data_IF_123587905475
#
_entry.id   IF_123587905475
#
_cell.length_a   1.000
_cell.length_b   1.000
_cell.length_c   1.000
_cell.angle_alpha   90.00
_cell.angle_beta   90.00
_cell.angle_gamma   90.00
#
_symmetry.space_group_name_H-M   'P 1'
#
loop_
_entity.id
_entity.type
_entity.pdbx_description
1 polymer ?
#
# COMPACT_ATOMS: atom_id res chain seq x y z
N UNK A 1 -16.19 -59.94 22.01
CA UNK A 1 -17.24 -60.74 20.87
C UNK A 1 -16.04 -62.17 20.57
N UNK A 2 -15.96 -63.01 20.93
CA UNK A 2 -15.60 -64.63 20.29
C UNK A 2 -14.72 -64.08 18.72
N UNK A 3 -13.36 -63.97 18.68
CA UNK A 3 -12.93 -64.10 17.11
C UNK A 3 -12.87 -65.39 16.38
N UNK A 4 -13.71 -65.34 15.67
CA UNK A 4 -13.87 -66.59 15.06
C UNK A 4 -12.86 -66.84 13.94
N UNK A 5 -11.88 -67.68 14.12
CA UNK A 5 -10.88 -68.01 13.43
C UNK A 5 -11.70 -69.30 12.22
N UNK A 6 -11.13 -68.59 11.35
CA UNK A 6 -11.50 -69.04 9.88
C UNK A 6 -9.92 -69.46 9.47
N UNK A 7 -9.54 -70.84 9.28
CA UNK A 7 -8.24 -71.12 9.07
C UNK A 7 -7.96 -71.64 7.68
N UNK A 8 -7.65 -71.21 6.85
CA UNK A 8 -7.44 -72.00 5.20
C UNK A 8 -6.65 -73.41 5.03
N UNK A 9 -6.93 -74.44 4.18
CA UNK A 9 -6.84 -75.74 4.90
C UNK A 9 -6.02 -75.92 3.52
N UNK A 10 -5.26 -77.05 3.26
CA UNK A 10 -4.99 -77.39 1.95
C UNK A 10 -5.98 -78.53 1.57
N UNK A 11 -6.76 -78.45 0.09
CA UNK A 11 -7.44 -79.49 -0.59
C UNK A 11 -6.62 -80.53 -0.56
N UNK A 12 -6.47 -81.58 -0.02
CA UNK A 12 -5.61 -82.81 -0.89
C UNK A 12 -5.85 -83.19 -1.90
N UNK A 13 -6.95 -83.04 -3.19
CA UNK A 13 -6.64 -83.96 -4.18
C UNK A 13 -6.76 -82.22 -5.36
N UNK A 14 -6.39 -81.30 -5.05
CA UNK A 14 -6.85 -80.09 -5.86
C UNK A 14 -5.61 -79.08 -5.56
N UNK A 15 -4.79 -79.86 -4.53
CA UNK A 15 -3.80 -78.68 -4.35
C UNK A 15 -4.22 -77.43 -3.64
N UNK A 16 -4.85 -76.85 -4.02
CA UNK A 16 -5.72 -75.43 -3.93
C UNK A 16 -6.28 -75.19 -2.54
N UNK A 17 -5.79 -73.75 -2.01
CA UNK A 17 -6.45 -73.27 -0.31
C UNK A 17 -7.69 -73.51 -0.42
N UNK A 18 -8.58 -74.27 0.51
CA UNK A 18 -9.80 -74.05 0.66
C UNK A 18 -9.84 -73.26 2.23
N UNK A 19 -10.91 -72.23 2.05
CA UNK A 19 -11.72 -71.64 2.73
C UNK A 19 -13.17 -72.01 2.97
N UNK A 20 -13.30 -71.91 4.29
CA UNK A 20 -15.06 -72.79 4.47
C UNK A 20 -15.86 -71.13 5.45
N UNK A 21 -16.45 -71.13 4.35
CA UNK A 21 -17.10 -69.80 5.32
C UNK A 21 -18.53 -70.05 5.94
N UNK A 22 -17.97 -69.39 7.41
CA UNK A 22 -19.98 -69.95 8.08
C UNK A 22 -21.03 -68.77 7.26
N UNK A 23 -22.16 -69.87 7.39
CA UNK A 23 -23.65 -68.89 6.91
C UNK A 23 -23.36 -67.52 7.36
N UNK A 24 -23.12 -67.21 8.65
CA UNK A 24 -23.23 -65.72 9.00
C UNK A 24 -22.69 -64.41 8.06
N UNK A 25 -21.60 -65.28 7.56
CA UNK A 25 -20.53 -64.69 7.22
C UNK A 25 -20.64 -64.79 5.60
N UNK A 26 -21.47 -65.61 4.63
CA UNK A 26 -21.88 -65.43 3.23
C UNK A 26 -23.09 -64.85 2.71
N UNK A 27 -23.04 -64.17 2.02
CA UNK A 27 -23.86 -63.44 1.30
C UNK A 27 -25.10 -64.06 0.59
N UNK A 28 -24.87 -65.28 1.25
CA UNK A 28 -25.95 -66.25 0.19
C UNK A 28 -26.99 -66.43 2.03
N UNK A 29 -26.16 -66.30 2.93
CA UNK A 29 -27.06 -67.18 4.22
C UNK A 29 -26.53 -68.55 3.98
N UNK A 30 -26.17 -69.00 3.60
CA UNK A 30 -25.48 -70.89 3.57
C UNK A 30 -24.14 -70.46 3.33
N UNK A 31 -23.21 -71.88 4.20
CA UNK A 31 -21.99 -72.01 4.22
C UNK A 31 -21.59 -72.42 2.87
N UNK A 32 -20.52 -71.79 2.59
CA UNK A 32 -20.01 -71.67 1.43
C UNK A 32 -18.13 -71.96 1.49
N UNK A 33 -18.21 -72.52 0.43
CA UNK A 33 -16.62 -72.76 0.28
C UNK A 33 -15.56 -72.27 -0.88
N UNK A 34 -14.50 -71.74 -0.57
CA UNK A 34 -13.70 -70.88 -1.84
C UNK A 34 -12.89 -71.74 -1.94
N UNK A 35 -12.30 -71.62 -3.03
CA UNK A 35 -10.71 -72.30 -2.96
C UNK A 35 -9.56 -71.03 -3.70
N UNK A 36 -8.37 -71.13 -3.46
CA UNK A 36 -7.34 -70.30 -3.73
C UNK A 36 -6.31 -71.01 -4.36
N UNK A 37 -5.50 -70.38 -4.93
CA UNK A 37 -4.22 -70.83 -5.61
C UNK A 37 -3.08 -71.07 -4.88
N UNK A 38 -3.17 -69.87 -3.40
CA UNK A 38 -1.96 -69.59 -2.51
C UNK A 38 -2.40 -69.48 -1.50
N UNK A 39 -1.92 -69.83 -0.37
CA UNK A 39 -2.22 -69.62 0.66
C UNK A 39 -2.33 -68.42 1.42
N UNK A 40 -1.32 -67.02 0.91
CA UNK A 40 -1.57 -65.67 0.62
C UNK A 40 -2.95 -65.24 -0.03
N UNK A 41 -3.85 -65.76 -0.57
CA UNK A 41 -4.40 -65.26 -1.55
C UNK A 41 -6.09 -65.47 -0.57
N UNK A 42 -5.79 -66.99 0.19
CA UNK A 42 -6.76 -67.38 1.03
C UNK A 42 -7.02 -66.91 2.52
N UNK A 43 -5.82 -66.21 2.91
CA UNK A 43 -5.65 -65.32 4.19
C UNK A 43 -6.09 -64.14 3.97
N UNK A 44 -5.75 -63.74 2.64
CA UNK A 44 -6.01 -62.57 2.07
C UNK A 44 -7.82 -62.40 2.13
N UNK A 45 -8.52 -63.39 1.52
CA UNK A 45 -9.77 -63.15 1.62
C UNK A 45 -10.94 -63.67 2.97
N UNK A 46 -9.65 -64.42 3.95
CA UNK A 46 -10.37 -64.49 5.42
C UNK A 46 -10.04 -63.31 6.08
N UNK A 47 -9.02 -62.65 5.85
CA UNK A 47 -8.85 -60.76 6.55
C UNK A 47 -9.89 -60.05 6.45
N UNK A 48 -10.70 -59.89 4.62
CA UNK A 48 -11.70 -58.92 4.30
C UNK A 48 -12.90 -59.75 5.04
N UNK A 49 -13.15 -60.88 5.07
CA UNK A 49 -14.23 -61.56 5.69
C UNK A 49 -14.42 -61.32 7.48
N UNK A 50 -13.26 -61.01 7.96
CA UNK A 50 -13.01 -60.90 9.58
C UNK A 50 -13.51 -59.02 9.72
N UNK A 51 -13.00 -57.99 8.63
CA UNK A 51 -13.34 -56.97 8.31
C UNK A 51 -14.93 -56.47 8.41
N UNK A 52 -15.26 -57.64 7.03
CA UNK A 52 -16.82 -57.49 7.18
C UNK A 52 -17.45 -57.65 8.36
N UNK A 53 -17.26 -58.64 9.15
CA UNK A 53 -18.02 -59.68 10.04
C UNK A 53 -17.61 -58.06 11.46
N UNK A 54 -16.57 -57.64 11.59
CA UNK A 54 -16.51 -56.39 12.72
C UNK A 54 -16.99 -55.40 12.19
N UNK A 55 -18.03 -55.45 11.10
CA UNK A 55 -18.92 -53.95 10.89
C UNK A 55 -17.79 -53.00 10.24
N UNK A 56 -17.26 -53.57 9.59
CA UNK A 56 -15.97 -52.44 9.05
C UNK A 56 -16.40 -52.46 7.18
N UNK A 57 -17.95 -52.30 7.30
CA UNK A 57 -17.92 -52.00 5.50
C UNK A 57 -17.69 -50.59 5.17
N UNK A 58 -16.49 -50.39 4.86
CA UNK A 58 -16.12 -49.52 4.32
C UNK A 58 -16.70 -49.95 2.69
N UNK A 59 -17.80 -49.17 2.54
CA UNK A 59 -18.14 -49.52 1.23
C UNK A 59 -17.41 -49.64 0.01
N UNK A 60 -17.61 -49.91 -1.51
CA UNK A 60 -17.03 -49.56 -2.94
C UNK A 60 -16.34 -48.58 -2.88
N UNK A 61 -14.96 -47.77 -1.61
CA UNK A 61 -14.40 -47.16 -1.38
C UNK A 61 -12.80 -48.20 -1.73
N UNK A 62 -12.12 -48.41 -2.44
CA UNK A 62 -10.89 -48.92 -2.75
C UNK A 62 -9.77 -47.88 -1.66
N UNK A 63 -10.09 -48.48 -0.45
CA UNK A 63 -8.91 -48.15 1.06
C UNK A 63 -8.35 -49.17 1.24
N UNK A 64 -7.12 -48.82 1.16
CA UNK A 64 -6.15 -50.48 1.56
C UNK A 64 -6.11 -49.99 3.48
N UNK A 65 -5.78 -51.34 3.75
CA UNK A 65 -6.20 -51.31 5.57
C UNK A 65 -4.83 -50.34 5.96
N UNK A 66 -3.89 -49.88 5.29
CA UNK A 66 -2.91 -49.31 6.01
C UNK A 66 -2.83 -47.75 5.76
N UNK A 67 -3.52 -47.46 5.09
CA UNK A 67 -5.00 -46.16 4.76
C UNK A 67 -5.96 -45.90 5.93
N UNK A 68 -6.75 -46.83 6.11
CA UNK A 68 -7.69 -46.87 7.18
C UNK A 68 -7.13 -46.81 8.73
N UNK A 69 -5.88 -47.01 8.73
CA UNK A 69 -5.08 -47.50 9.88
C UNK A 69 -4.54 -45.93 10.37
N UNK A 70 -3.72 -45.80 9.33
CA UNK A 70 -3.45 -43.94 9.29
C UNK A 70 -4.58 -42.87 9.40
N UNK A 71 -5.85 -43.28 8.97
CA UNK A 71 -6.76 -42.27 8.94
C UNK A 71 -7.31 -42.37 10.42
N UNK A 72 -7.70 -43.70 11.38
CA UNK A 72 -7.27 -43.72 12.64
C UNK A 72 -6.91 -43.06 13.57
N UNK A 73 -5.43 -42.93 13.14
CA UNK A 73 -4.99 -42.66 13.80
C UNK A 73 -4.32 -40.86 14.02
N UNK A 74 -5.26 -40.54 12.86
CA UNK A 74 -4.82 -39.24 12.75
C UNK A 74 -6.41 -38.94 14.04
N UNK A 75 -7.58 -39.34 13.34
CA UNK A 75 -8.58 -39.25 14.75
C UNK A 75 -8.11 -39.31 16.06
N UNK A 76 -7.60 -40.30 16.07
CA UNK A 76 -7.37 -40.21 17.83
C UNK A 76 -6.85 -39.01 18.05
N UNK A 77 -5.91 -38.33 17.91
CA UNK A 77 -5.14 -37.61 17.76
C UNK A 77 -6.24 -36.24 18.13
N UNK A 78 -7.47 -36.30 17.93
CA UNK A 78 -8.55 -35.35 17.54
C UNK A 78 -9.47 -35.35 19.01
N UNK A 79 -9.24 -37.08 20.06
CA UNK A 79 -10.24 -37.69 20.63
C UNK A 79 -9.69 -36.63 22.25
N UNK A 80 -8.16 -35.77 22.38
CA UNK A 80 -8.14 -34.72 23.48
C UNK A 80 -9.32 -33.06 23.63
N UNK A 81 -9.39 -33.39 22.26
CA UNK A 81 -10.15 -32.29 22.04
C UNK A 81 -11.49 -32.29 22.29
N UNK A 82 -12.08 -33.31 22.25
CA UNK A 82 -13.30 -33.65 22.21
C UNK A 82 -14.01 -33.02 20.91
N UNK A 83 -13.88 -33.34 20.25
CA UNK A 83 -14.47 -32.82 18.52
C UNK A 83 -14.10 -33.61 17.64
N UNK A 84 -15.12 -33.37 17.09
CA UNK A 84 -15.72 -34.53 15.85
C UNK A 84 -14.35 -34.52 13.96
N UNK A 85 -14.94 -34.94 13.18
CA UNK A 85 -14.20 -34.96 12.02
C UNK A 85 -14.58 -33.71 11.29
N UNK A 86 -16.27 -34.18 11.69
CA UNK A 86 -17.06 -32.82 11.25
C UNK A 86 -16.44 -31.48 11.63
N UNK A 87 -16.44 -31.23 12.80
CA UNK A 87 -16.68 -29.99 13.37
C UNK A 87 -14.75 -29.55 12.83
N UNK A 88 -13.78 -30.18 12.57
CA UNK A 88 -12.40 -29.79 12.18
C UNK A 88 -12.84 -29.59 11.05
N UNK A 89 -13.35 -30.13 9.71
CA UNK A 89 -13.38 -29.93 8.46
C UNK A 89 -14.33 -28.53 8.58
N UNK A 90 -15.66 -28.19 9.35
CA UNK A 90 -16.36 -27.34 9.03
C UNK A 90 -15.74 -25.74 9.97
N UNK A 91 -14.77 -26.18 10.61
CA UNK A 91 -13.82 -25.00 11.10
C UNK A 91 -13.14 -25.01 10.45
N UNK A 92 -12.48 -25.66 9.51
CA UNK A 92 -11.37 -25.40 8.45
C UNK A 92 -11.90 -24.64 7.13
N UNK A 93 -13.14 -25.04 7.05
CA UNK A 93 -13.66 -24.51 5.75
C UNK A 93 -14.35 -23.24 6.04
N UNK A 94 -14.75 -22.77 7.11
CA UNK A 94 -15.28 -21.71 7.59
C UNK A 94 -14.06 -20.45 7.35
N UNK A 95 -13.08 -20.79 7.70
CA UNK A 95 -11.70 -20.08 7.45
C UNK A 95 -10.80 -19.99 6.28
N UNK A 96 -11.33 -21.15 5.74
CA UNK A 96 -10.14 -20.75 4.55
C UNK A 96 -11.21 -20.91 3.19
N UNK A 97 -10.24 -19.67 2.06
CA UNK A 97 -11.29 -19.98 1.11
C UNK A 97 -10.64 -21.26 -0.02
N UNK A 98 -11.64 -21.79 -1.21
CA UNK A 98 -11.03 -22.38 -2.38
C UNK A 98 -9.01 -21.76 -3.06
N UNK A 99 -8.78 -22.90 -2.90
CA UNK A 99 -6.93 -22.73 -3.25
C UNK A 99 -7.26 -21.41 -4.23
N UNK A 100 -7.63 -21.66 -5.55
CA UNK A 100 -7.48 -20.39 -6.38
C UNK A 100 -7.83 -19.02 -6.16
N UNK A 101 -9.27 -18.62 -5.46
CA UNK A 101 -9.71 -17.51 -4.55
C UNK A 101 -8.29 -16.56 -3.89
N UNK A 102 -7.36 -17.61 -3.59
CA UNK A 102 -6.33 -17.20 -2.82
C UNK A 102 -5.26 -16.85 -3.07
N UNK A 103 -5.22 -16.51 -4.26
CA UNK A 103 -4.07 -16.30 -5.50
C UNK A 103 -3.69 -14.74 -5.23
N UNK A 104 -2.69 -14.91 -5.02
CA UNK A 104 -2.20 -12.98 -4.95
C UNK A 104 -2.74 -12.20 -6.21
N UNK A 105 -2.70 -12.74 -7.70
CA UNK A 105 -3.23 -12.01 -8.46
C UNK A 105 -4.71 -11.57 -8.76
N UNK A 106 -5.16 -13.21 -8.32
CA UNK A 106 -7.15 -12.62 -7.88
C UNK A 106 -6.84 -11.43 -6.37
N UNK A 107 -6.35 -11.86 -5.65
CA UNK A 107 -6.83 -10.76 -4.35
C UNK A 107 -6.21 -9.03 -4.79
N UNK A 108 -5.18 -9.13 -5.23
CA UNK A 108 -4.94 -7.84 -5.49
C UNK A 108 -6.01 -6.96 -6.37
N UNK A 109 -6.42 -7.22 -7.13
CA UNK A 109 -7.45 -6.40 -7.78
C UNK A 109 -9.10 -6.13 -6.98
N UNK A 110 -9.42 -7.63 -6.23
CA UNK A 110 -10.43 -7.29 -5.10
C UNK A 110 -10.08 -6.19 -4.04
N UNK A 111 -8.91 -6.70 -3.44
CA UNK A 111 -8.55 -5.59 -2.64
C UNK A 111 -8.62 -3.70 -3.01
N UNK A 112 -8.26 -3.39 -4.26
CA UNK A 112 -8.16 -2.46 -5.04
C UNK A 112 -9.63 -1.64 -4.86
N UNK A 113 -10.49 -2.60 -5.19
CA UNK A 113 -11.79 -2.24 -5.40
C UNK A 113 -12.35 -1.53 -3.88
N UNK A 114 -12.11 -2.47 -2.77
CA UNK A 114 -12.52 -1.88 -2.05
C UNK A 114 -11.91 -0.12 -1.27
N UNK A 115 -10.67 0.57 -1.97
CA UNK A 115 -10.59 1.87 -1.92
C UNK A 115 -10.92 2.74 -2.79
N UNK A 116 -12.25 2.32 -3.35
CA UNK A 116 -13.09 3.79 -3.45
C UNK A 116 -12.95 5.15 -3.10
N UNK A 117 -13.10 4.87 -1.46
CA UNK A 117 -13.27 6.54 -0.84
C UNK A 117 -12.24 6.70 -0.65
N UNK A 118 -11.18 6.20 -1.11
CA UNK A 118 -9.35 6.40 -0.70
C UNK A 118 -9.11 7.73 -1.42
N UNK A 119 -8.06 8.82 -1.20
CA UNK A 119 -7.63 9.68 -1.86
C UNK A 119 -6.90 8.99 -2.78
N UNK A 120 -7.32 9.15 -4.56
CA UNK A 120 -6.27 9.16 -5.54
C UNK A 120 -4.91 8.88 -5.44
N UNK A 121 -4.30 9.63 -4.45
CA UNK A 121 -2.85 9.33 -4.28
C UNK A 121 -2.77 8.48 -3.60
N UNK A 122 -3.61 7.93 -2.44
CA UNK A 122 -3.16 6.68 -1.74
C UNK A 122 -3.60 4.95 -2.75
N UNK A 123 -4.40 5.77 -3.53
CA UNK A 123 -5.10 4.12 -4.52
C UNK A 123 -3.79 3.93 -5.28
N UNK A 124 -3.18 5.39 -5.82
CA UNK A 124 -1.73 5.30 -6.91
C UNK A 124 -1.06 4.55 -6.04
N UNK A 125 -0.34 4.72 -5.03
CA UNK A 125 0.67 4.03 -4.28
C UNK A 125 0.47 2.87 -3.72
N UNK A 126 -1.00 2.57 -3.64
CA UNK A 126 -1.43 0.76 -3.20
C UNK A 126 -1.21 0.33 -4.50
N UNK A 127 -1.56 0.67 -5.78
CA UNK A 127 -1.74 -0.31 -6.85
C UNK A 127 0.00 -0.28 -7.01
N UNK A 128 0.84 0.58 -6.92
CA UNK A 128 2.43 0.76 -7.08
C UNK A 128 2.61 -0.45 -6.80
N UNK A 129 2.34 -0.65 -5.05
CA UNK A 129 3.17 -1.62 -4.14
C UNK A 129 2.58 -3.02 -4.31
N UNK A 130 1.19 -2.90 -4.64
CA UNK A 130 0.93 -4.13 -4.50
C UNK A 130 1.13 -4.77 -6.17
N UNK A 131 1.16 -4.19 -7.44
CA UNK A 131 1.24 -4.43 -8.78
C UNK A 131 2.74 -5.23 -8.63
N UNK A 132 3.60 -3.96 -8.02
CA UNK A 132 5.39 -5.15 -7.68
C UNK A 132 5.39 -5.90 -6.63
N UNK A 133 3.95 -6.30 -6.26
CA UNK A 133 4.11 -7.89 -5.03
C UNK A 133 3.79 -8.58 -6.15
N UNK A 134 2.80 -8.74 -6.95
CA UNK A 134 1.90 -9.38 -7.30
C UNK A 134 2.66 -9.68 -8.67
N UNK A 135 3.68 -8.65 -9.37
CA UNK A 135 4.05 -9.12 -10.51
C UNK A 135 5.47 -10.19 -9.91
N UNK A 136 5.82 -10.68 -8.37
CA UNK A 136 6.75 -11.85 -8.28
C UNK A 136 6.11 -12.64 -7.70
N UNK A 137 4.91 -12.20 -6.67
CA UNK A 137 4.26 -13.77 -6.31
C UNK A 137 2.51 -14.05 -6.71
N UNK A 138 2.58 -13.67 -7.67
CA UNK A 138 1.09 -13.59 -8.72
C UNK A 138 0.27 -14.84 -8.24
N UNK A 139 1.06 -15.87 -8.71
CA UNK A 139 0.62 -17.08 -8.86
C UNK A 139 0.78 -17.44 -7.92
N UNK A 140 1.65 -17.08 -6.14
CA UNK A 140 1.01 -17.84 -5.14
C UNK A 140 0.22 -17.67 -4.39
N UNK A 141 -0.21 -18.75 -3.77
CA UNK A 141 -1.27 -18.62 -2.41
C UNK A 141 -0.76 -17.43 -1.63
N UNK A 142 -1.80 -16.83 -1.11
CA UNK A 142 -1.13 -15.50 0.37
C UNK A 142 -0.32 -16.12 1.51
N UNK A 143 -1.12 -16.84 1.66
CA UNK A 143 -0.45 -17.70 2.92
C UNK A 143 1.00 -18.47 2.52
N UNK A 144 1.31 -19.06 1.70
CA UNK A 144 2.80 -19.43 0.88
C UNK A 144 3.74 -18.55 0.80
N UNK A 145 3.55 -17.18 0.92
CA UNK A 145 4.83 -16.21 0.93
C UNK A 145 5.16 -16.24 2.45
N UNK A 146 6.47 -16.68 2.57
CA UNK A 146 6.38 -16.38 4.00
C UNK A 146 7.31 -14.99 4.26
N UNK A 147 7.58 -14.70 5.68
CA UNK A 147 8.13 -13.32 5.77
C UNK A 147 9.15 -13.31 5.68
N UNK A 148 10.24 -13.88 5.02
CA UNK A 148 11.44 -14.06 4.99
C UNK A 148 11.65 -13.48 3.41
N UNK A 149 10.59 -14.21 2.72
CA UNK A 149 10.86 -13.74 1.24
C UNK A 149 10.08 -12.37 1.32
N UNK A 150 9.45 -12.23 1.96
CA UNK A 150 8.20 -10.96 1.81
C UNK A 150 9.22 -10.25 2.00
N UNK A 151 10.24 -9.92 3.16
CA UNK A 151 10.79 -8.97 3.88
C UNK A 151 11.84 -9.10 2.36
N UNK A 152 12.69 -9.82 1.89
CA UNK A 152 14.17 -10.26 1.04
C UNK A 152 13.66 -9.12 -0.16
N UNK A 153 12.04 -9.52 -0.31
CA UNK A 153 11.45 -8.59 -1.86
C UNK A 153 11.36 -7.21 -1.39
N UNK A 154 10.72 -6.80 -0.52
CA UNK A 154 10.94 -5.31 -0.43
C UNK A 154 11.78 -4.77 0.07
N UNK A 155 12.89 -5.44 0.90
CA UNK A 155 14.29 -4.88 1.01
C UNK A 155 14.73 -4.54 -0.33
N UNK A 156 14.87 -5.67 -1.60
CA UNK A 156 15.47 -5.38 -2.97
C UNK A 156 14.58 -4.57 -3.52
N UNK A 157 13.36 -4.37 -3.67
CA UNK A 157 12.36 -3.53 -4.35
C UNK A 157 12.78 -2.02 -3.50
N UNK A 158 12.82 -1.72 -2.24
CA UNK A 158 12.76 -0.46 -1.39
C UNK A 158 14.01 -0.72 -0.57
N UNK A 159 15.26 0.14 -1.16
CA UNK A 159 16.23 0.25 -0.68
C UNK A 159 16.53 1.28 0.84
N UNK A 160 15.78 2.48 0.26
CA UNK A 160 16.14 3.61 0.92
C UNK A 160 14.75 3.81 2.41
N UNK A 161 15.11 3.60 3.74
CA UNK A 161 14.46 3.55 4.76
C UNK A 161 13.08 4.50 4.37
N UNK A 162 12.76 5.61 3.72
CA UNK A 162 11.71 6.23 3.56
C UNK A 162 10.87 5.50 2.66
N UNK A 163 11.35 4.98 1.43
CA UNK A 163 10.68 3.88 0.70
C UNK A 163 9.99 2.77 0.78
N UNK A 164 11.08 2.49 1.66
CA UNK A 164 10.59 0.86 2.28
C UNK A 164 9.63 1.33 3.03
N UNK A 165 10.01 2.03 4.49
CA UNK A 165 8.61 2.35 5.14
C UNK A 165 7.14 2.66 4.90
N UNK A 166 7.25 3.42 3.51
CA UNK A 166 6.24 3.89 3.26
C UNK A 166 5.38 2.59 2.01
N UNK A 167 6.43 1.18 1.26
CA UNK A 167 5.82 0.39 0.66
C UNK A 167 4.72 -0.29 2.05
N UNK A 168 5.76 -0.44 3.26
CA UNK A 168 5.38 -1.54 4.08
C UNK A 168 3.74 -0.74 4.72
N UNK A 169 4.05 0.39 4.71
CA UNK A 169 2.48 0.49 5.24
C UNK A 169 1.61 0.62 4.26
N UNK A 170 1.45 1.19 2.83
CA UNK A 170 0.19 0.57 1.87
C UNK A 170 0.81 -0.94 2.09
N UNK A 171 1.33 -1.41 2.25
CA UNK A 171 1.04 -3.49 1.74
C UNK A 171 0.38 -3.88 3.21
N UNK A 172 0.63 -3.87 4.27
CA UNK A 172 0.55 -4.35 5.60
C UNK A 172 -1.69 -4.09 5.54
N UNK A 173 -2.07 -3.13 5.11
CA UNK A 173 -3.59 -3.15 5.36
C UNK A 173 -4.77 -4.28 4.63
N UNK A 174 -3.53 -4.45 2.73
CA UNK A 174 -4.36 -5.80 2.05
C UNK A 174 -4.07 -7.07 2.84
N UNK A 175 -2.73 -7.35 3.81
CA UNK A 175 -2.65 -8.63 4.59
C UNK A 175 -3.99 -8.84 5.19
N UNK A 176 -3.87 -7.93 6.47
CA UNK A 176 -5.15 -7.38 7.22
C UNK A 176 -6.52 -7.25 6.64
N UNK A 177 -6.49 -7.16 5.33
CA UNK A 177 -7.91 -7.40 4.61
C UNK A 177 -8.08 -8.62 4.45
N UNK A 178 -6.98 -9.47 3.64
CA UNK A 178 -7.22 -10.68 3.41
C UNK A 178 -7.11 -11.52 4.38
N UNK A 179 -6.85 -11.47 5.65
CA UNK A 179 -7.20 -12.48 6.98
C UNK A 179 -8.86 -12.02 7.64
N UNK A 180 -9.44 -10.74 7.45
CA UNK A 180 -10.57 -10.13 7.83
C UNK A 180 -11.49 -10.96 7.00
N UNK A 181 -11.29 -11.38 5.15
CA UNK A 181 -11.98 -11.85 4.85
C UNK A 181 -11.80 -13.52 4.35
N UNK A 182 -10.96 -14.07 4.91
CA UNK A 182 -10.66 -15.26 5.61
C UNK A 182 -9.87 -15.92 4.29
N UNK A 183 -9.20 -14.89 3.29
CA UNK A 183 -8.33 -15.45 2.17
C UNK A 183 -6.94 -15.68 2.69
N UNK A 184 -6.56 -15.31 4.05
CA UNK A 184 -5.34 -15.53 4.56
C UNK A 184 -6.04 -16.19 6.24
N UNK A 185 -4.51 -17.06 6.77
CA UNK A 185 -4.68 -17.10 8.06
C UNK A 185 -3.41 -16.16 9.06
N UNK A 186 -2.60 -16.06 8.23
CA UNK A 186 -1.34 -14.95 8.87
C UNK A 186 -0.70 -13.92 7.83
N UNK A 187 -0.41 -12.95 8.63
CA UNK A 187 0.23 -11.81 7.88
C UNK A 187 2.00 -12.18 7.23
N UNK A 188 2.18 -12.11 6.23
CA UNK A 188 4.03 -12.32 6.35
C UNK A 188 4.68 -11.01 6.40
N UNK A 189 3.51 -9.98 6.65
CA UNK A 189 4.25 -8.57 7.02
C UNK A 189 3.98 -8.34 8.55
N UNK A 190 3.61 -9.59 9.54
CA UNK A 190 4.08 -9.41 10.46
C UNK A 190 4.96 -9.75 11.11
N UNK A 191 5.61 -8.94 12.16
CA UNK A 191 6.48 -8.49 12.98
C UNK A 191 7.54 -7.62 11.98
N UNK A 192 7.58 -7.66 11.12
CA UNK A 192 8.02 -6.44 10.00
C UNK A 192 8.39 -5.08 10.97
N UNK A 193 8.93 -4.63 11.22
CA UNK A 193 9.27 -3.42 11.87
C UNK A 193 9.78 -2.30 10.46
N UNK A 194 9.63 -1.00 10.75
CA UNK A 194 10.05 0.40 10.00
C UNK A 194 11.63 0.15 10.10
N UNK A 195 11.97 0.69 9.16
CA UNK A 195 13.32 1.14 9.21
C UNK A 195 13.47 2.46 10.02
N UNK A 196 14.67 2.58 11.00
CA UNK A 196 15.03 4.00 11.44
C UNK A 196 16.36 4.56 10.64
N UNK A 197 15.17 6.02 10.29
CA UNK A 197 16.16 6.90 9.60
C UNK A 197 15.99 7.97 10.19
N UNK A 198 17.07 9.05 10.12
CA UNK A 198 17.27 10.24 10.76
C UNK A 198 16.64 11.41 9.41
N UNK A 199 15.92 11.93 9.52
CA UNK A 199 15.28 13.30 8.84
C UNK A 199 16.62 14.35 8.67
N UNK A 200 16.52 14.47 7.25
CA UNK A 200 17.56 15.29 6.92
C UNK A 200 17.01 16.75 7.46
N UNK A 201 17.85 17.12 7.57
CA UNK A 201 17.52 19.32 8.00
C UNK A 201 16.68 19.61 6.84
N UNK A 202 15.59 20.40 7.07
CA UNK A 202 15.09 20.65 5.94
C UNK A 202 15.79 21.68 5.28
N UNK A 203 15.67 22.04 3.86
CA UNK A 203 16.14 22.70 2.94
C UNK A 203 15.42 23.93 2.29
N UNK A 204 15.93 25.33 3.18
CA UNK A 204 15.08 26.42 2.92
C UNK A 204 15.74 27.50 1.38
N UNK A 205 14.97 28.05 0.84
CA UNK A 205 15.65 29.14 -0.30
C UNK A 205 16.19 29.95 0.69
N UNK A 206 17.72 30.48 0.16
CA UNK A 206 18.09 31.85 0.66
C UNK A 206 17.74 32.91 -0.24
N UNK A 207 17.13 34.13 0.39
CA UNK A 207 16.65 35.02 -0.42
C UNK A 207 17.31 35.71 -2.30
N UNK A 208 18.57 35.42 -2.37
CA UNK A 208 18.65 35.23 -3.93
C UNK A 208 17.85 34.04 -4.54
N UNK A 209 18.15 32.85 -3.86
CA UNK A 209 17.50 31.91 -4.53
C UNK A 209 15.87 32.00 -4.62
N UNK A 210 15.01 31.80 -3.85
CA UNK A 210 13.61 32.65 -4.16
C UNK A 210 13.79 34.06 -5.04
N UNK A 211 14.61 34.99 -5.29
CA UNK A 211 14.23 35.72 -6.05
C UNK A 211 15.02 35.49 -7.54
N UNK A 212 16.16 34.19 -8.00
CA UNK A 212 16.28 33.63 -8.95
C UNK A 212 15.09 33.13 -9.08
N UNK A 213 14.27 31.81 -8.40
CA UNK A 213 12.82 31.01 -8.85
C UNK A 213 12.44 32.23 -9.17
N UNK A 214 11.43 33.37 -9.26
CA UNK A 214 10.70 34.40 -9.64
C UNK A 214 10.95 34.79 -10.70
N UNK A 215 12.38 35.44 -10.66
CA UNK A 215 12.90 35.29 -12.31
C UNK A 215 13.11 34.35 -12.98
N UNK A 216 13.17 33.01 -12.90
CA UNK A 216 12.83 31.90 -13.85
C UNK A 216 11.84 31.41 -14.50
N UNK A 217 10.41 32.25 -14.03
CA UNK A 217 9.42 32.53 -14.40
C UNK A 217 9.34 33.13 -15.75
N UNK A 218 9.79 33.23 -16.58
CA UNK A 218 10.13 33.35 -17.51
C UNK A 218 9.64 32.81 -19.21
N UNK A 219 9.51 33.67 -20.54
CA UNK A 219 9.77 33.06 -21.45
C UNK A 219 11.42 32.51 -22.15
N UNK A 220 11.15 30.97 -22.55
CA UNK A 220 12.31 30.70 -23.25
C UNK A 220 12.53 30.75 -24.58
N UNK A 221 11.77 31.45 -25.41
CA UNK A 221 12.06 31.99 -26.71
C UNK A 221 13.45 32.39 -26.98
N UNK A 222 14.17 33.10 -26.19
CA UNK A 222 15.18 33.79 -26.18
C UNK A 222 16.63 32.95 -26.17
N UNK A 223 16.55 32.14 -25.56
CA UNK A 223 17.78 31.33 -24.91
C UNK A 223 18.46 30.09 -26.08
N UNK A 224 18.02 30.57 -27.44
CA UNK A 224 18.89 30.02 -28.59
C UNK A 224 18.92 28.25 -29.08
N UNK A 225 19.44 27.36 -27.41
CA UNK A 225 20.10 26.58 -27.52
C UNK A 225 18.78 25.53 -27.10
N UNK A 226 17.66 25.47 -26.77
CA UNK A 226 16.53 24.18 -26.81
C UNK A 226 15.85 24.30 -27.92
N UNK A 227 15.42 22.57 -28.69
CA UNK A 227 14.25 22.71 -29.56
C UNK A 227 12.87 23.18 -29.43
N UNK A 228 12.32 23.71 -30.27
CA UNK A 228 11.05 24.34 -29.98
C UNK A 228 10.02 23.39 -29.11
N UNK A 229 9.83 22.44 -29.10
CA UNK A 229 9.16 21.22 -28.29
C UNK A 229 9.22 20.85 -27.01
N UNK A 230 10.66 21.74 -26.59
CA UNK A 230 10.72 21.80 -25.10
C UNK A 230 11.49 22.82 -24.76
N UNK A 231 10.57 23.84 -25.77
CA UNK A 231 10.53 25.39 -24.81
C UNK A 231 9.16 25.57 -24.29
N UNK A 232 9.43 25.99 -23.11
CA UNK A 232 8.33 26.31 -21.85
C UNK A 232 8.21 27.61 -21.34
N UNK A 233 6.85 28.04 -21.78
CA UNK A 233 6.72 29.76 -21.58
C UNK A 233 6.25 29.36 -20.13
N UNK A 234 6.54 29.96 -19.33
CA UNK A 234 6.30 29.82 -18.18
C UNK A 234 6.06 31.49 -17.11
N UNK A 235 5.68 32.74 -17.96
CA UNK A 235 5.61 33.69 -17.85
C UNK A 235 4.08 34.04 -16.45
N UNK A 236 3.27 33.06 -16.81
CA UNK A 236 2.17 32.78 -16.31
C UNK A 236 2.49 31.92 -14.89
N UNK A 237 3.54 31.86 -14.34
CA UNK A 237 3.77 31.09 -13.32
C UNK A 237 4.13 32.04 -12.09
N UNK A 238 4.75 32.88 -12.58
CA UNK A 238 5.06 34.04 -11.67
C UNK A 238 3.66 34.28 -10.44
N UNK A 239 2.62 34.30 -10.21
CA UNK A 239 1.88 34.81 -9.12
C UNK A 239 1.47 33.20 -8.57
N UNK A 240 1.51 32.32 -9.30
CA UNK A 240 1.51 31.04 -8.18
C UNK A 240 2.67 30.11 -7.74
N UNK A 241 3.82 31.08 -8.15
CA UNK A 241 5.19 30.79 -7.44
C UNK A 241 5.04 31.64 -6.56
N UNK A 242 5.14 33.22 -6.63
CA UNK A 242 4.51 34.24 -5.31
C UNK A 242 4.05 33.55 -4.42
N UNK A 243 3.02 32.81 -4.48
CA UNK A 243 1.79 32.40 -3.41
C UNK A 243 2.66 31.14 -2.72
N UNK A 244 3.54 30.50 -3.48
CA UNK A 244 3.71 29.08 -2.65
C UNK A 244 5.21 29.74 -1.84
N UNK A 245 5.90 31.05 -2.27
CA UNK A 245 7.16 31.63 -1.17
C UNK A 245 6.20 32.30 0.02
N UNK A 246 5.41 33.35 -0.46
CA UNK A 246 5.03 34.07 0.60
C UNK A 246 3.70 34.01 1.02
N UNK A 247 3.19 32.79 1.11
CA UNK A 247 1.70 32.04 1.10
C UNK A 247 2.12 30.99 2.21
N UNK A 248 3.11 29.86 1.72
CA UNK A 248 3.64 28.59 1.91
C UNK A 248 2.52 28.02 2.03
N UNK A 249 1.81 27.64 1.07
CA UNK A 249 -0.03 27.26 0.87
C UNK A 249 1.48 25.67 0.17
N UNK A 250 0.44 24.67 -0.01
CA UNK A 250 0.77 23.28 0.14
C UNK A 250 0.99 23.43 -2.06
N UNK A 251 2.03 22.60 -2.71
CA UNK A 251 1.93 22.56 -4.13
C UNK A 251 0.75 22.15 -4.74
N UNK A 252 0.11 21.46 -4.12
CA UNK A 252 -1.38 20.71 -4.96
C UNK A 252 -2.59 21.90 -4.68
N UNK A 253 -2.33 22.46 -3.67
CA UNK A 253 -3.47 23.58 -3.12
C UNK A 253 -3.31 24.05 -3.92
N UNK A 254 -2.23 24.73 -4.57
CA UNK A 254 -1.92 25.97 -5.31
C UNK A 254 -2.49 26.01 -6.67
N UNK A 255 -2.91 24.45 -7.17
CA UNK A 255 -3.21 24.05 -8.10
C UNK A 255 -4.62 24.24 -8.38
N UNK A 256 -5.22 24.56 -7.17
CA UNK A 256 -7.04 24.41 -7.08
C UNK A 256 -7.15 25.91 -6.53
N UNK A 257 -6.28 26.63 -6.65
CA UNK A 257 -6.84 28.02 -6.19
C UNK A 257 -7.33 28.81 -7.16
N UNK A 258 -8.18 29.95 -6.71
CA UNK A 258 -8.45 30.70 -8.07
C UNK A 258 -8.86 32.31 -7.23
N UNK A 259 -8.13 32.60 -8.20
CA UNK A 259 -8.49 34.18 -7.75
C UNK A 259 -9.78 34.79 -6.53
N UNK A 260 -10.82 33.73 -6.50
CA UNK A 260 -12.07 34.02 -6.00
C UNK A 260 -11.58 34.15 -4.38
N UNK A 261 -10.64 32.97 -4.27
CA UNK A 261 -9.86 32.46 -2.94
C UNK A 261 -8.87 33.85 -2.25
N UNK A 262 -8.69 34.99 -3.56
CA UNK A 262 -7.83 35.92 -2.65
C UNK A 262 -8.98 36.77 -2.60
N UNK A 263 -8.86 37.24 -1.20
CA UNK A 263 -9.28 38.48 -1.00
C UNK A 263 -8.46 39.76 -0.59
N UNK A 264 -8.12 39.98 -1.76
CA UNK A 264 -7.10 41.09 -1.48
C UNK A 264 -7.09 42.26 -0.74
N UNK A 265 -8.72 43.28 -0.68
CA UNK A 265 -9.28 43.81 0.24
C UNK A 265 -8.94 43.78 1.93
N UNK A 266 -9.28 42.31 2.29
CA UNK A 266 -9.03 41.75 3.46
C UNK A 266 -8.03 41.27 3.99
N UNK A 267 -6.78 41.27 2.78
CA UNK A 267 -5.38 40.55 4.11
C UNK A 267 -5.04 39.40 3.43
N UNK A 268 -6.12 38.45 2.96
CA UNK A 268 -6.29 37.03 3.44
C UNK A 268 -6.51 35.99 1.55
N UNK A 269 -5.64 34.95 2.06
CA UNK A 269 -5.99 34.05 0.81
C UNK A 269 -6.98 33.15 2.04
N UNK A 270 -8.19 32.31 1.12
CA UNK A 270 -9.29 31.63 1.64
C UNK A 270 -9.02 30.34 1.05
N UNK A 271 -8.42 28.91 1.86
CA UNK A 271 -8.28 27.64 1.34
C UNK A 271 -9.40 27.16 2.20
N UNK A 272 -10.05 26.87 0.66
CA UNK A 272 -11.42 26.14 1.24
C UNK A 272 -11.10 23.93 1.74
N UNK A 273 -12.29 23.76 2.05
CA UNK A 273 -11.88 22.43 2.71
C UNK A 273 -11.23 21.73 1.13
N UNK A 274 -12.10 21.77 -0.28
CA UNK A 274 -11.84 21.00 -1.29
C UNK A 274 -10.59 21.15 -1.70
N UNK A 275 -10.07 22.59 -1.80
CA UNK A 275 -8.40 22.79 -1.91
C UNK A 275 -7.80 22.36 -0.72
N UNK A 276 -7.66 22.28 0.29
CA UNK A 276 -7.41 21.76 1.28
C UNK A 276 -7.06 20.53 1.62
N UNK A 277 -5.28 19.82 1.40
CA UNK A 277 -5.37 18.58 2.08
C UNK A 277 -5.94 17.53 3.28
N UNK A 278 -6.14 18.90 4.08
CA UNK A 278 -7.18 18.80 5.40
C UNK A 278 -8.09 18.59 5.75
N UNK A 279 -8.70 18.61 4.61
CA UNK A 279 -10.69 19.15 4.51
C UNK A 279 -10.65 20.32 5.85
N UNK A 280 -9.72 21.35 5.75
CA UNK A 280 -9.92 21.97 6.72
C UNK A 280 -10.18 23.58 6.02
N UNK A 281 -11.09 24.58 6.45
CA UNK A 281 -11.01 26.27 5.95
C UNK A 281 -9.70 26.62 6.66
N UNK A 282 -9.10 27.21 6.14
CA UNK A 282 -8.01 28.49 6.41
C UNK A 282 -7.66 29.62 5.81
N UNK A 283 -7.40 30.66 6.73
CA UNK A 283 -7.04 32.02 6.23
C UNK A 283 -5.71 32.39 6.19
N UNK A 284 -5.22 32.29 5.28
CA UNK A 284 -3.61 32.75 5.74
C UNK A 284 -3.21 34.16 4.89
N UNK A 285 -2.70 34.84 5.61
CA UNK A 285 -2.26 36.16 5.71
C UNK A 285 -1.60 36.65 4.48
N UNK A 286 -2.05 37.29 3.96
CA UNK A 286 -1.27 38.19 2.71
C UNK A 286 0.09 38.94 3.30
N UNK A 287 1.29 38.67 3.07
CA UNK A 287 1.93 39.80 3.37
C UNK A 287 2.23 40.85 2.60
N UNK A 288 2.86 41.87 2.75
CA UNK A 288 3.19 43.28 2.06
C UNK A 288 4.06 42.55 0.29
N UNK A 289 5.02 41.99 0.34
CA UNK A 289 5.23 41.50 -1.13
C UNK A 289 4.90 40.69 -1.66
N UNK A 290 3.63 39.65 -0.98
CA UNK A 290 2.56 39.09 -1.99
C UNK A 290 1.68 39.89 -2.40
N UNK A 291 1.30 40.78 -1.64
CA UNK A 291 0.31 41.85 -2.00
C UNK A 291 1.06 42.45 -3.09
N UNK A 292 1.93 43.03 -3.55
CA UNK A 292 2.37 43.42 -4.71
C UNK A 292 2.60 42.57 -5.58
N UNK A 293 3.30 41.47 -5.90
CA UNK A 293 2.95 40.66 -6.38
C UNK A 293 1.82 40.42 -6.89
N UNK A 294 0.45 40.03 -5.87
CA UNK A 294 -0.66 39.33 -6.73
C UNK A 294 -1.45 40.91 -7.61
N UNK A 295 -1.17 42.30 -7.12
CA UNK A 295 -1.24 43.53 -7.97
C UNK A 295 -0.64 43.72 -9.08
N UNK A 296 0.21 42.71 -9.43
CA UNK A 296 0.99 42.93 -10.84
C UNK A 296 -0.04 42.57 -11.79
N UNK A 297 -1.33 41.70 -11.34
CA UNK A 297 -2.24 41.41 -12.25
C UNK A 297 -3.32 42.38 -12.21
N UNK A 298 -3.48 43.36 -13.70
CA UNK A 298 -4.69 43.89 -13.30
C UNK A 298 -6.15 42.88 -13.02
N UNK A 299 -6.89 43.88 -12.32
CA UNK A 299 -8.06 43.63 -11.66
C UNK A 299 -8.76 43.04 -12.75
N UNK A 300 -9.18 43.41 -14.01
CA UNK A 300 -9.62 42.74 -14.89
C UNK A 300 -9.19 41.07 -15.53
N UNK A 301 -8.12 40.78 -14.91
CA UNK A 301 -7.69 39.83 -15.64
C UNK A 301 -7.58 38.60 -13.98
N UNK A 302 -8.20 39.44 -13.09
CA UNK A 302 -7.57 38.45 -11.67
C UNK A 302 -9.23 37.40 -11.47
N UNK A 303 -8.49 36.40 -12.95
CA UNK A 303 -10.18 35.65 -12.93
C UNK A 303 -9.60 34.02 -13.18
N UNK A 304 -10.58 33.41 -12.73
CA UNK A 304 -10.03 31.39 -13.01
C UNK A 304 -9.25 31.10 -11.93
N UNK A 305 -8.04 30.26 -12.26
CA UNK A 305 -7.27 29.44 -11.38
C UNK A 305 -5.35 30.54 -11.55
N UNK A 306 -5.06 30.59 -9.88
CA UNK A 306 -3.75 30.93 -9.76
C UNK A 306 -3.12 30.22 -10.95
N UNK A 307 -2.35 29.23 -11.03
CA UNK A 307 -2.29 28.00 -11.62
C UNK A 307 -2.03 28.26 -12.99
N UNK A 308 -1.06 27.91 -13.80
CA UNK A 308 -1.58 27.84 -15.36
C UNK A 308 -1.78 26.37 -15.81
N UNK A 309 -2.62 26.30 -16.93
CA UNK A 309 -2.15 24.69 -17.57
C UNK A 309 -0.64 23.93 -17.57
N UNK A 310 -1.03 22.87 -17.46
CA UNK A 310 0.73 21.99 -17.65
C UNK A 310 1.62 22.61 -16.35
N UNK A 311 0.67 22.71 -15.44
CA UNK A 311 1.60 23.40 -13.86
C UNK A 311 2.72 22.45 -13.70
N UNK A 312 2.96 20.77 -13.52
CA UNK A 312 3.76 20.14 -13.28
C UNK A 312 4.96 20.57 -13.85
N UNK A 313 4.91 20.69 -15.80
CA UNK A 313 5.85 20.84 -16.62
C UNK A 313 6.58 21.90 -16.57
N UNK A 314 5.68 23.27 -16.09
CA UNK A 314 6.07 24.63 -16.35
C UNK A 314 7.08 24.66 -14.97
N UNK A 315 6.32 24.05 -13.82
CA UNK A 315 7.01 24.05 -12.53
C UNK A 315 8.48 23.17 -12.47
N UNK A 316 8.67 22.26 -13.19
CA UNK A 316 9.81 21.41 -13.53
C UNK A 316 10.91 22.52 -14.47
N UNK A 317 10.56 23.09 -15.25
CA UNK A 317 11.20 24.18 -16.13
C UNK A 317 11.47 25.24 -15.09
N UNK A 318 11.37 25.61 -14.41
CA UNK A 318 11.14 27.01 -13.91
C UNK A 318 12.07 26.49 -12.11
N UNK A 319 11.99 25.27 -11.77
CA UNK A 319 13.05 24.67 -10.44
C UNK A 319 14.51 24.23 -11.23
N UNK A 320 14.73 23.59 -12.27
CA UNK A 320 15.99 23.71 -13.45
C UNK A 320 16.44 25.47 -13.36
N UNK A 321 16.02 25.92 -13.93
CA UNK A 321 16.54 27.26 -14.42
C UNK A 321 17.11 28.03 -12.99
N UNK A 322 15.95 28.29 -11.85
CA UNK A 322 16.67 28.54 -10.65
C UNK A 322 17.68 27.37 -10.10
N UNK A 323 18.18 26.49 -10.50
CA UNK A 323 18.98 25.59 -10.23
C UNK A 323 18.56 24.90 -8.69
N UNK A 324 16.97 24.73 -7.99
CA UNK A 324 17.23 24.19 -7.24
C UNK A 324 15.71 22.85 -7.22
N UNK A 325 15.70 22.52 -8.76
CA UNK A 325 15.40 20.87 -8.79
C UNK A 325 15.21 19.48 -7.43
N UNK A 326 16.36 19.84 -7.05
CA UNK A 326 17.03 18.46 -6.47
C UNK A 326 15.88 18.59 -4.73
N UNK A 327 15.31 19.96 -4.52
CA UNK A 327 14.92 20.40 -3.49
C UNK A 327 13.30 20.13 -3.08
N UNK A 328 12.96 19.68 -2.08
CA UNK A 328 11.47 19.37 -2.06
C UNK A 328 10.82 20.29 -1.26
N UNK A 329 9.30 20.44 -1.55
CA UNK A 329 8.28 21.74 -0.35
C UNK A 329 9.75 22.49 -0.32
N UNK A 330 10.58 23.24 -0.76
CA UNK A 330 11.49 24.21 -0.13
C UNK A 330 10.63 25.69 -0.16
N UNK A 331 9.72 25.81 -1.53
CA UNK A 331 8.74 26.96 -0.86
C UNK A 331 8.34 27.31 0.32
N UNK A 332 7.66 26.18 0.34
CA UNK A 332 6.81 26.24 1.90
C UNK A 332 7.45 25.84 3.31
N UNK A 333 8.54 25.09 3.22
CA UNK A 333 9.48 25.55 4.23
C UNK A 333 10.40 27.02 4.51
N UNK A 334 10.79 27.60 3.34
CA UNK A 334 11.26 29.06 3.37
C UNK A 334 9.85 29.86 3.69
N UNK A 335 9.12 29.93 3.61
CA UNK A 335 7.62 30.74 3.88
C UNK A 335 7.95 30.49 5.46
N UNK A 336 7.71 29.24 6.30
CA UNK A 336 7.36 28.09 7.56
C UNK A 336 8.58 29.11 8.51
N UNK A 337 10.02 29.12 7.91
CA UNK A 337 10.92 29.43 8.47
C UNK A 337 11.40 30.91 8.74
N UNK A 338 11.11 31.91 7.59
CA UNK A 338 11.58 32.97 7.56
C UNK A 338 10.34 33.83 8.28
N UNK A 339 9.03 33.43 8.45
CA UNK A 339 7.88 33.92 8.88
C UNK A 339 8.19 33.35 10.23
N UNK A 340 8.37 32.63 11.01
CA UNK A 340 8.24 32.22 12.00
C UNK A 340 9.59 33.32 12.77
N UNK A 341 10.73 33.25 11.79
CA UNK A 341 12.21 34.17 12.36
C UNK A 341 11.41 35.65 12.64
N UNK A 342 10.58 36.25 11.63
CA UNK A 342 9.95 37.80 11.61
C UNK A 342 8.87 37.73 12.57
N UNK A 343 7.81 37.01 12.44
CA UNK A 343 6.78 37.41 13.62
C UNK A 343 6.71 36.49 15.03
N UNK A 344 8.09 35.52 14.85
CA UNK A 344 7.94 34.60 16.35
C UNK A 344 6.80 34.35 17.07
N UNK A 345 5.38 33.78 15.94
CA UNK A 345 4.29 33.21 16.37
C UNK A 345 3.75 32.01 16.26
N UNK A 346 4.07 30.84 16.56
CA UNK A 346 4.20 29.68 16.68
C UNK A 346 2.67 29.25 15.98
N UNK A 347 1.82 30.05 16.65
CA UNK A 347 0.36 29.67 15.75
C UNK A 347 0.04 29.89 15.36
N UNK A 348 0.02 31.50 14.85
CA UNK A 348 -0.16 31.98 13.41
C UNK A 348 0.35 31.43 12.26
N UNK A 349 1.87 30.44 12.85
CA UNK A 349 1.78 30.09 11.66
C UNK A 349 1.34 28.61 11.65
N UNK A 350 0.72 27.91 12.53
CA UNK A 350 0.55 26.80 12.26
C UNK A 350 -0.87 26.69 11.79
N UNK A 351 -1.88 28.05 11.90
CA UNK A 351 -2.52 28.63 11.23
C UNK A 351 -2.84 28.98 9.88
N UNK A 352 -1.88 29.67 9.56
CA UNK A 352 -1.22 29.99 7.85
C UNK A 352 -0.72 28.70 7.28
N UNK A 353 -0.14 27.71 7.87
CA UNK A 353 -0.33 26.54 7.29
C UNK A 353 -1.39 25.30 7.65
N UNK A 354 -1.90 25.59 7.70
CA UNK A 354 -3.35 24.32 8.21
C UNK A 354 -2.24 22.85 8.93
N UNK A 355 -1.54 23.12 10.17
CA UNK A 355 -0.95 21.61 10.46
C UNK A 355 -1.81 21.79 11.98
N UNK A 356 -2.32 20.42 12.40
CA UNK A 356 -3.02 19.95 13.58
C UNK A 356 -1.43 19.92 14.41
N UNK A 357 -0.64 19.39 14.28
CA UNK A 357 0.39 19.18 15.62
C UNK A 357 1.73 19.66 15.39
N UNK A 358 1.90 21.11 16.73
CA UNK A 358 3.35 21.92 16.63
C UNK A 358 4.32 21.30 17.23
N UNK A 359 4.66 20.20 17.87
CA UNK A 359 5.98 20.00 18.66
C UNK A 359 7.01 19.44 17.15
N UNK A 360 7.05 18.93 16.29
CA UNK A 360 7.75 18.71 15.75
C UNK A 360 8.44 19.45 14.85
N UNK A 361 7.25 20.34 14.02
CA UNK A 361 7.50 21.48 12.97
C UNK A 361 8.41 22.56 13.48
N UNK A 362 7.96 22.73 14.27
CA UNK A 362 8.66 24.05 15.25
C UNK A 362 9.99 24.56 15.35
N UNK A 363 10.68 23.05 16.16
CA UNK A 363 11.70 23.00 16.03
C UNK A 363 12.86 22.80 15.16
N UNK A 364 12.34 22.61 14.13
CA UNK A 364 13.21 22.46 12.66
C UNK A 364 13.14 24.17 11.78
N UNK A 365 12.16 24.47 11.73
CA UNK A 365 12.21 25.66 11.11
C UNK A 365 12.57 26.91 11.84
N UNK A 366 12.59 26.76 13.45
CA UNK A 366 13.55 28.05 14.16
C UNK A 366 14.55 28.28 13.76
N UNK A 367 15.76 27.23 13.44
CA UNK A 367 16.88 26.70 12.75
C UNK A 367 17.50 26.82 11.36
N UNK A 368 16.46 26.71 10.58
CA UNK A 368 16.46 26.66 9.05
C UNK A 368 16.99 28.11 8.65
N UNK A 369 16.84 29.57 8.81
CA UNK A 369 16.83 30.41 8.27
C UNK A 369 18.11 31.32 9.29
N UNK A 370 19.01 31.78 8.31
CA UNK A 370 19.80 32.57 9.04
C UNK A 370 19.03 34.23 9.41
N UNK A 371 19.55 34.76 10.56
CA UNK A 371 18.38 35.74 10.87
C UNK A 371 18.49 36.98 9.80
N UNK A 372 19.90 37.28 9.67
CA UNK A 372 19.97 38.32 8.80
C UNK A 372 19.75 38.09 7.00
N UNK A 373 19.18 36.94 6.68
CA UNK A 373 18.41 37.12 5.20
C UNK A 373 16.79 37.18 5.65
N UNK A 374 16.39 37.01 6.96
CA UNK A 374 15.11 37.33 6.98
C UNK A 374 14.26 39.22 6.43
N UNK A 375 14.85 40.24 6.83
CA UNK A 375 14.68 41.35 5.89
C UNK A 375 14.50 41.01 4.21
N UNK A 376 15.61 41.10 3.90
CA UNK A 376 16.45 40.12 2.39
C UNK A 376 15.06 39.45 1.95
N UNK A 377 14.53 38.65 2.67
CA UNK A 377 13.76 37.75 2.07
C UNK A 377 11.89 38.30 1.74
N UNK A 378 11.79 39.54 2.86
CA UNK A 378 10.53 40.01 2.97
C UNK A 378 10.70 40.80 1.77
N UNK A 379 11.67 41.37 1.62
CA UNK A 379 12.17 42.42 0.45
C UNK A 379 11.87 41.93 -0.97
N UNK A 380 11.47 40.85 -1.35
CA UNK A 380 11.39 40.53 -2.62
C UNK A 380 9.94 40.49 -2.86
N UNK A 381 10.07 42.39 -3.91
CA UNK A 381 9.07 43.09 -4.46
C UNK A 381 9.20 42.50 -6.34
N UNK A 382 7.95 42.81 -7.12
CA UNK A 382 8.13 42.82 -8.44
C UNK A 382 9.11 43.89 -8.57
N UNK A 383 9.83 44.13 -9.43
CA UNK A 383 10.61 44.65 -10.10
C UNK A 383 9.70 45.83 -10.83
N UNK A 384 9.76 46.90 -11.24
CA UNK A 384 9.27 47.79 -11.89
C UNK A 384 9.42 47.63 -13.69
N UNK A 385 9.02 47.31 -14.35
CA UNK A 385 9.33 46.37 -15.73
C UNK A 385 9.38 48.16 -16.55
N UNK A 386 9.38 49.22 -16.11
CA UNK A 386 9.82 50.17 -16.37
C UNK A 386 10.69 50.75 -16.21
N UNK A 387 11.43 49.85 -15.15
CA UNK A 387 13.01 50.95 -15.27
C UNK A 387 13.89 50.14 -15.73
N UNK A 388 13.62 49.21 -17.32
CA UNK A 388 14.37 48.50 -17.99
C UNK A 388 14.46 49.13 -19.16
N UNK A 389 13.57 49.99 -19.30
CA UNK A 389 13.55 51.18 -20.64
C UNK A 389 13.90 52.23 -20.86
N UNK A 390 14.91 52.59 -19.62
CA UNK A 390 15.65 53.87 -19.81
C UNK A 390 17.29 53.46 -19.54
N UNK A 391 18.07 52.60 -20.09
CA UNK A 391 19.44 52.37 -20.38
C UNK A 391 19.73 52.11 -21.30
#
# INVERSE_FOLDING_TARGET
MKRLKITPVKHTQSGRWQVRIPAKLSGSGKRETKYFPTKAEAMGYISNLEDVAAGLHLGETLMTRSEYDAIIEELARLAPFNVTLKDVIDYYIARHRASDARKISILEPLYRDTLQDASSHYRSRVKQVLGAFASVFGDCLIDDVTPDEFEKWLSGWKTTPPSYNSALRHIKPFFTWAISKKYAVQSPAEGIKQRKHQRAPISILTPAQAHSLLAACRDYSGDGEMPENLRVNAVDMKIAVAVLLFAGVRPEEVTALTWEHVKLAHGYIRVEPEVSKTNSVRLVQIEPNLKAWLETVPEEKRTGKLSPKNWQRKWQAVRRRAGISHLNDVCRHSYASYWLAAHRDTHGLLENMGHTTSKTTIKYYLTACNPEDVPAYWQIFPKDENSLAST
#
